data_IF_844015255764
#
_entry.id   IF_844015255764
#
_cell.length_a   1.000
_cell.length_b   1.000
_cell.length_c   1.000
_cell.angle_alpha   90.00
_cell.angle_beta   90.00
_cell.angle_gamma   90.00
#
_symmetry.space_group_name_H-M   'P 1'
#
loop_
_entity.id
_entity.type
_entity.pdbx_description
1 polymer ?
#
# COMPACT_ATOMS: atom_id res chain seq x y z
N UNK A 1 -22.95 21.98 5.74
CA UNK A 1 -22.52 20.76 5.31
C UNK A 1 -22.28 21.76 4.14
N UNK A 2 -21.01 22.04 3.55
CA UNK A 2 -20.74 23.13 2.73
C UNK A 2 -20.39 21.72 1.73
N UNK A 3 -21.01 21.96 0.65
CA UNK A 3 -20.30 21.39 -0.69
C UNK A 3 -18.78 20.87 -1.03
N UNK A 4 -17.95 21.50 -0.29
CA UNK A 4 -16.47 22.10 -1.09
C UNK A 4 -15.82 20.46 -1.78
N UNK A 5 -15.29 20.56 -2.56
CA UNK A 5 -14.60 19.67 -2.97
C UNK A 5 -13.58 18.89 -1.90
N UNK A 6 -13.56 17.60 -1.73
CA UNK A 6 -12.38 16.81 -0.93
C UNK A 6 -11.15 17.07 -1.57
N UNK A 7 -10.27 17.67 -0.13
CA UNK A 7 -8.65 17.97 -0.28
C UNK A 7 -8.45 16.44 -1.15
N UNK A 8 -8.85 15.39 -0.70
CA UNK A 8 -8.05 14.77 -1.36
C UNK A 8 -9.25 13.07 -1.74
N UNK A 9 -9.36 13.30 -3.27
CA UNK A 9 -10.86 12.56 -3.20
C UNK A 9 -10.22 10.86 -3.52
N UNK A 10 -11.00 10.24 -3.40
CA UNK A 10 -10.79 8.70 -3.58
C UNK A 10 -9.74 8.18 -5.13
N UNK A 11 -10.13 8.47 -6.05
CA UNK A 11 -9.25 8.60 -7.38
C UNK A 11 -8.14 9.05 -6.89
N UNK A 12 -7.81 10.05 -6.97
CA UNK A 12 -6.37 10.26 -6.48
C UNK A 12 -5.52 9.31 -5.66
N UNK A 13 -5.82 8.56 -4.72
CA UNK A 13 -5.00 7.39 -4.09
C UNK A 13 -5.07 6.19 -5.36
N UNK A 14 -6.19 6.44 -5.88
CA UNK A 14 -6.31 4.72 -6.94
C UNK A 14 -5.05 5.31 -7.75
N UNK A 15 -4.70 6.74 -8.48
CA UNK A 15 -3.46 7.16 -8.97
C UNK A 15 -2.15 6.99 -8.63
N UNK A 16 -2.31 6.98 -7.13
CA UNK A 16 -0.75 6.46 -6.03
C UNK A 16 -0.91 5.43 -6.52
N UNK A 17 -1.71 4.61 -6.37
CA UNK A 17 -1.49 3.00 -6.18
C UNK A 17 -0.98 2.51 -8.20
N UNK A 18 -1.34 3.08 -8.79
CA UNK A 18 -1.34 2.66 -10.11
C UNK A 18 0.62 3.17 -10.53
N UNK A 19 1.27 4.04 -9.60
CA UNK A 19 2.19 4.36 -10.00
C UNK A 19 3.26 3.27 -8.99
N UNK A 20 2.81 3.11 -7.80
CA UNK A 20 3.43 1.84 -6.74
C UNK A 20 3.68 0.71 -7.65
N UNK A 21 2.45 0.25 -8.15
CA UNK A 21 2.66 -1.09 -9.31
C UNK A 21 3.61 -0.60 -10.31
N UNK A 22 3.27 0.42 -11.05
CA UNK A 22 4.26 0.46 -11.82
C UNK A 22 5.83 0.58 -11.56
N UNK A 23 6.24 1.15 -10.72
CA UNK A 23 7.53 1.47 -9.55
C UNK A 23 7.97 -0.48 -9.59
N UNK A 24 6.87 -1.03 -9.20
CA UNK A 24 6.93 -2.38 -9.24
C UNK A 24 7.61 -3.33 -9.89
N UNK A 25 6.62 -3.05 -11.48
CA UNK A 25 6.64 -3.84 -12.64
C UNK A 25 7.79 -3.26 -12.81
N UNK A 26 8.55 -2.17 -12.73
CA UNK A 26 9.36 -2.21 -13.49
C UNK A 26 11.31 -2.70 -13.13
N UNK A 27 10.62 -2.87 -11.34
CA UNK A 27 11.95 -3.73 -10.85
C UNK A 27 12.06 -5.01 -11.13
N UNK A 28 10.96 -5.50 -11.37
CA UNK A 28 10.91 -7.06 -11.61
C UNK A 28 11.25 -7.81 -12.92
N UNK A 29 10.68 -6.71 -13.95
CA UNK A 29 11.09 -7.15 -15.16
C UNK A 29 12.42 -6.44 -15.72
N UNK A 30 13.28 -5.13 -15.27
CA UNK A 30 14.03 -4.35 -15.18
C UNK A 30 13.80 -3.67 -17.05
N UNK A 31 12.56 -3.64 -17.25
CA UNK A 31 12.44 -2.44 -18.16
C UNK A 31 11.61 -1.07 -17.61
N UNK A 32 11.68 -0.01 -18.62
CA UNK A 32 11.17 1.13 -18.77
C UNK A 32 9.34 0.90 -18.75
N UNK A 33 8.94 1.67 -17.14
CA UNK A 33 7.39 1.13 -17.53
C UNK A 33 7.09 2.33 -18.02
N UNK A 34 6.17 2.57 -19.24
CA UNK A 34 5.21 3.97 -19.37
C UNK A 34 3.48 3.30 -18.36
N UNK A 35 2.67 4.99 -18.50
CA UNK A 35 1.51 4.30 -17.98
C UNK A 35 0.56 4.73 -19.29
N UNK A 36 -0.39 4.16 -19.50
CA UNK A 36 -1.01 3.07 -18.38
C UNK A 36 -0.16 1.73 -18.65
N UNK A 37 -0.32 1.37 -17.02
CA UNK A 37 0.51 -0.26 -17.29
C UNK A 37 -0.15 -1.56 -17.54
N UNK A 38 0.33 -2.28 -17.83
CA UNK A 38 0.13 -3.64 -18.34
C UNK A 38 -0.55 -4.28 -17.08
N UNK A 39 -1.63 -4.03 -16.58
CA UNK A 39 -2.22 -4.42 -15.12
C UNK A 39 -2.48 -6.00 -15.25
N UNK A 40 -2.17 -6.75 -16.42
CA UNK A 40 -2.36 -7.73 -16.33
C UNK A 40 -1.40 -9.13 -16.18
N UNK A 41 -0.29 -8.25 -17.06
CA UNK A 41 1.38 -8.45 -16.65
C UNK A 41 1.76 -8.35 -15.03
N UNK A 42 1.57 -7.32 -14.34
CA UNK A 42 1.51 -7.20 -13.09
C UNK A 42 1.14 -7.74 -12.03
N UNK A 43 -0.24 -8.36 -12.60
CA UNK A 43 -0.94 -9.36 -11.31
C UNK A 43 -0.59 -10.52 -11.68
N UNK A 44 -0.27 -11.34 -12.82
CA UNK A 44 0.36 -12.31 -12.86
C UNK A 44 1.68 -12.17 -12.06
N UNK A 45 2.70 -11.71 -12.27
CA UNK A 45 3.93 -11.70 -11.66
C UNK A 45 3.69 -11.35 -10.30
N UNK A 46 2.55 -10.31 -9.21
CA UNK A 46 2.22 -10.24 -8.18
C UNK A 46 1.86 -11.41 -7.47
N UNK A 47 1.21 -12.18 -8.00
CA UNK A 47 0.79 -14.13 -8.09
C UNK A 47 1.34 -14.52 -7.64
N UNK A 48 2.90 -14.53 -8.64
CA UNK A 48 3.83 -15.18 -8.55
C UNK A 48 4.85 -15.11 -7.36
N UNK A 49 5.07 -14.02 -6.97
CA UNK A 49 5.77 -13.57 -5.51
C UNK A 49 4.67 -13.73 -4.43
N UNK A 50 3.94 -13.56 -4.11
CA UNK A 50 2.91 -14.15 -3.16
C UNK A 50 3.45 -15.33 -2.97
N UNK A 51 3.08 -16.52 -3.88
CA UNK A 51 3.41 -17.79 -3.84
C UNK A 51 4.71 -18.14 -3.05
N UNK A 52 5.66 -17.57 -3.74
CA UNK A 52 6.95 -17.62 -3.10
C UNK A 52 7.43 -16.51 -1.89
N UNK A 53 5.98 -16.00 -0.93
CA UNK A 53 6.52 -15.05 -0.32
C UNK A 53 6.05 -16.13 0.73
N UNK A 54 6.88 -16.06 1.96
CA UNK A 54 6.97 -16.69 3.51
C UNK A 54 6.38 -15.18 4.55
N UNK A 55 5.61 -15.99 4.85
CA UNK A 55 5.30 -15.14 6.65
C UNK A 55 6.43 -15.23 6.87
N UNK A 56 7.05 -14.33 7.54
CA UNK A 56 8.69 -14.06 8.66
C UNK A 56 8.02 -14.27 9.61
N UNK A 57 8.16 -15.56 10.45
CA UNK A 57 7.96 -15.41 12.05
C UNK A 57 8.16 -14.68 12.93
N UNK A 58 7.65 -13.61 12.79
CA UNK A 58 7.95 -12.62 14.41
C UNK A 58 8.73 -13.59 15.70
N UNK A 59 9.67 -13.22 15.84
CA UNK A 59 10.10 -12.98 16.91
C UNK A 59 9.07 -12.52 17.95
N UNK A 60 8.73 -13.53 18.68
CA UNK A 60 7.33 -13.41 19.78
C UNK A 60 8.35 -12.65 20.75
N UNK A 61 8.39 -11.40 20.57
CA UNK A 61 8.49 -9.93 21.37
C UNK A 61 7.33 -9.80 21.41
N UNK A 62 6.39 -10.52 22.72
CA UNK A 62 5.16 -9.52 22.98
C UNK A 62 4.66 -8.45 22.20
N UNK A 63 4.19 -8.25 21.02
CA UNK A 63 3.06 -7.80 20.44
C UNK A 63 1.81 -7.92 21.27
N UNK A 64 2.15 -7.03 22.73
CA UNK A 64 0.51 -6.74 23.54
C UNK A 64 0.23 -5.56 23.02
N UNK A 65 0.33 -5.36 21.75
CA UNK A 65 -0.68 -4.31 21.41
C UNK A 65 -2.20 -4.32 21.60
N UNK A 66 -2.04 -3.62 22.62
CA UNK A 66 -3.96 -3.48 22.88
C UNK A 66 -4.60 -2.94 22.24
N UNK A 67 -5.14 -3.47 21.41
CA UNK A 67 -5.94 -3.64 19.96
C UNK A 67 -6.91 -2.77 20.34
N UNK A 68 -7.19 -1.75 21.26
CA UNK A 68 -8.63 -0.87 21.20
C UNK A 68 -8.10 -0.13 22.81
N UNK A 69 -6.55 0.16 22.92
CA UNK A 69 -6.03 1.72 23.52
C UNK A 69 -5.35 2.44 22.54
N UNK A 70 -6.09 3.85 22.08
CA UNK A 70 -5.10 4.15 21.25
C UNK A 70 -4.15 5.32 22.22
N UNK A 71 -3.15 4.79 22.12
CA UNK A 71 -2.09 5.57 22.72
C UNK A 71 -1.98 7.22 23.07
N UNK A 72 -1.76 7.63 24.45
CA UNK A 72 -2.42 8.99 24.51
C UNK A 72 -1.11 9.84 24.58
N UNK A 73 -0.50 9.11 23.33
CA UNK A 73 0.68 10.25 23.16
C UNK A 73 0.35 11.40 21.75
N UNK A 74 -1.10 10.60 21.10
CA UNK A 74 -1.66 11.94 20.34
C UNK A 74 -2.77 12.41 20.63
N UNK A 75 -2.80 12.60 22.25
CA UNK A 75 -4.44 13.80 23.08
C UNK A 75 -3.09 15.12 22.79
N UNK A 76 -3.77 15.76 21.57
CA UNK A 76 -3.30 17.06 21.79
C UNK A 76 -4.74 18.05 22.39
N UNK A 77 -4.65 18.27 23.09
CA UNK A 77 -5.23 19.36 24.45
C UNK A 77 -5.22 20.75 23.68
N UNK A 78 -6.62 21.52 23.18
CA UNK A 78 -6.65 22.66 22.72
C UNK A 78 -6.98 23.50 23.52
#
# INVERSE_FOLDING_TARGET
MNGETLLAPGFDGIKGLTISNAIHLSDWTHEMVTLPIDQAKYKELLMQKVQRSHIKDGSKEDLSINFGVTSTRWEVQW
#
